data_IF_105705819692
#
_entry.id   IF_105705819692
#
_cell.length_a   1.000
_cell.length_b   1.000
_cell.length_c   1.000
_cell.angle_alpha   90.00
_cell.angle_beta   90.00
_cell.angle_gamma   90.00
#
_symmetry.space_group_name_H-M   'P 1'
#
loop_
_entity.id
_entity.type
_entity.pdbx_description
1 polymer ?
#
# COMPACT_ATOMS: atom_id res chain seq x y z
N UNK A 1 -9.49 20.90 35.80
CA UNK A 1 -8.69 20.26 34.82
C UNK A 1 -9.33 21.15 33.65
N UNK A 2 -8.40 21.39 33.09
CA UNK A 2 -7.89 22.22 32.02
C UNK A 2 -8.27 21.19 30.72
N UNK A 3 -9.67 21.41 30.01
CA UNK A 3 -10.03 20.44 28.82
C UNK A 3 -9.28 20.90 27.71
N UNK A 4 -8.10 20.13 26.71
CA UNK A 4 -7.38 20.65 25.57
C UNK A 4 -8.48 20.31 24.36
N UNK A 5 -8.41 20.96 23.76
CA UNK A 5 -9.25 20.42 21.94
C UNK A 5 -8.14 19.34 21.58
N UNK A 6 -9.15 18.29 21.71
CA UNK A 6 -8.23 16.97 21.41
C UNK A 6 -8.13 16.73 19.52
N UNK A 7 -8.78 17.71 19.33
CA UNK A 7 -9.15 17.74 17.45
C UNK A 7 -7.46 18.26 16.83
N UNK A 8 -7.47 17.96 15.94
CA UNK A 8 -5.68 18.04 15.28
C UNK A 8 -6.16 18.91 13.83
N UNK A 9 -5.57 19.75 13.39
CA UNK A 9 -5.35 20.02 11.63
C UNK A 9 -3.61 19.91 12.08
N UNK A 10 -3.80 19.37 10.52
CA UNK A 10 -2.26 18.78 9.74
C UNK A 10 -2.46 20.00 8.39
N UNK A 11 -1.59 20.87 8.86
CA UNK A 11 -1.52 21.69 7.48
C UNK A 11 0.47 21.44 7.41
N UNK A 12 0.80 20.96 6.18
CA UNK A 12 1.68 20.79 5.74
C UNK A 12 2.49 21.51 3.94
N UNK A 13 3.33 22.16 4.01
CA UNK A 13 4.00 22.15 2.18
C UNK A 13 5.54 21.98 2.73
N UNK A 14 5.80 21.12 1.63
CA UNK A 14 6.77 21.01 1.05
C UNK A 14 7.32 20.37 -0.22
N UNK A 15 8.35 21.21 -0.20
CA UNK A 15 9.12 20.79 -2.26
C UNK A 15 9.70 19.89 -2.29
N UNK A 16 9.40 18.45 -3.26
CA UNK A 16 9.93 17.48 -3.76
C UNK A 16 10.33 17.26 -5.06
N UNK A 17 11.61 18.25 -5.17
CA UNK A 17 11.90 18.23 -6.39
C UNK A 17 10.90 18.24 -8.01
N UNK A 18 11.21 16.89 -8.49
CA UNK A 18 10.48 16.61 -9.78
C UNK A 18 8.40 16.80 -9.26
N UNK A 19 8.57 16.59 -8.21
CA UNK A 19 7.45 16.67 -7.51
C UNK A 19 7.02 17.54 -7.41
N UNK A 20 7.59 19.02 -7.46
CA UNK A 20 7.03 20.35 -7.50
C UNK A 20 6.64 20.21 -5.22
N UNK A 21 5.86 21.45 -5.61
CA UNK A 21 4.96 21.83 -4.36
C UNK A 21 4.26 20.47 -3.82
N UNK A 22 4.01 20.35 -2.68
CA UNK A 22 3.42 19.19 -2.44
C UNK A 22 2.70 19.97 -0.95
N UNK A 23 1.00 20.50 -1.00
CA UNK A 23 1.00 20.38 0.09
C UNK A 23 -0.37 19.32 0.62
N UNK A 24 -0.35 19.15 1.75
CA UNK A 24 -1.11 18.57 2.55
C UNK A 24 -1.95 18.93 3.59
N UNK A 25 -3.31 19.06 3.67
CA UNK A 25 -4.67 19.55 4.43
C UNK A 25 -4.87 18.54 5.19
N UNK A 26 -5.34 17.92 6.50
CA UNK A 26 -5.62 17.10 7.22
C UNK A 26 -6.53 17.44 8.67
N UNK A 27 -7.61 17.28 8.60
CA UNK A 27 -8.42 17.14 9.89
C UNK A 27 -8.82 16.36 10.72
N UNK A 28 -8.20 16.31 11.99
CA UNK A 28 -8.96 14.96 12.67
C UNK A 28 -9.50 15.55 13.85
N UNK A 29 -10.99 14.70 14.29
CA UNK A 29 -11.57 14.69 15.42
C UNK A 29 -11.77 13.77 15.88
N UNK A 30 -11.34 13.97 17.29
CA UNK A 30 -11.30 12.44 18.30
C UNK A 30 -12.26 12.41 18.96
N UNK A 31 -13.67 13.21 19.11
CA UNK A 31 -14.35 13.08 20.05
C UNK A 31 -16.15 12.94 19.10
N UNK A 32 -15.62 12.35 17.87
CA UNK A 32 -16.57 12.27 16.73
C UNK A 32 -18.21 11.47 17.46
N UNK A 33 -18.97 12.30 17.05
CA UNK A 33 -20.04 11.27 17.38
C UNK A 33 -21.18 10.83 16.31
N UNK A 34 -21.34 9.65 15.77
CA UNK A 34 -22.50 9.57 14.66
C UNK A 34 -23.71 9.15 15.25
N UNK A 35 -23.79 8.51 16.56
CA UNK A 35 -25.38 9.25 16.86
C UNK A 35 -25.81 10.71 16.71
N UNK A 36 -25.31 11.41 17.41
CA UNK A 36 -25.30 12.81 17.47
C UNK A 36 -25.31 13.49 16.30
N UNK A 37 -25.43 13.13 15.02
CA UNK A 37 -25.60 13.94 13.72
C UNK A 37 -27.01 14.39 13.89
N UNK A 38 -27.59 13.61 14.50
CA UNK A 38 -29.09 14.63 13.78
C UNK A 38 -29.21 15.37 15.64
N UNK A 39 -28.69 15.54 16.67
CA UNK A 39 -28.84 16.70 17.35
C UNK A 39 -28.13 17.89 17.06
N UNK A 40 -28.34 19.09 17.38
CA UNK A 40 -27.78 20.26 16.61
C UNK A 40 -27.83 20.42 18.29
N UNK A 41 -27.54 20.75 19.01
CA UNK A 41 -26.79 20.65 20.58
C UNK A 41 -25.49 19.91 20.58
N UNK A 42 -25.42 19.23 20.37
CA UNK A 42 -24.05 18.42 20.12
C UNK A 42 -22.80 19.12 19.23
N UNK A 43 -23.46 19.46 18.54
CA UNK A 43 -22.54 20.19 17.48
C UNK A 43 -21.36 21.39 17.70
N UNK A 44 -19.95 21.01 17.84
CA UNK A 44 -18.93 21.92 18.05
C UNK A 44 -17.34 21.51 17.42
N UNK A 45 -17.56 22.22 16.37
CA UNK A 45 -18.04 22.49 14.79
C UNK A 45 -18.95 21.13 14.30
N UNK A 46 -18.33 20.12 14.50
CA UNK A 46 -19.25 18.36 14.40
C UNK A 46 -19.65 17.90 15.63
N UNK A 47 -21.08 17.06 15.05
CA UNK A 47 -21.24 15.99 16.70
C UNK A 47 -20.71 15.33 16.65
N UNK A 48 -20.49 15.46 18.80
CA UNK A 48 -19.39 15.55 19.38
C UNK A 48 -20.42 14.14 20.31
N UNK A 49 -19.53 13.43 21.38
CA UNK A 49 -19.61 12.97 22.75
C UNK A 49 -19.70 11.42 22.56
N UNK A 50 -19.52 10.49 21.55
CA UNK A 50 -19.04 9.38 21.32
C UNK A 50 -17.33 9.03 21.55
N UNK A 51 -16.76 9.75 21.61
CA UNK A 51 -14.91 9.51 21.30
C UNK A 51 -14.60 8.53 20.24
N UNK A 52 -15.74 8.51 19.12
CA UNK A 52 -14.84 8.25 17.49
C UNK A 52 -13.95 8.85 16.84
N UNK A 53 -13.22 8.26 16.45
CA UNK A 53 -12.03 9.16 15.96
C UNK A 53 -12.89 9.54 14.10
N UNK A 54 -12.92 10.70 13.82
CA UNK A 54 -12.81 10.88 12.61
C UNK A 54 -11.77 11.89 11.91
N UNK A 55 -11.17 11.25 10.56
CA UNK A 55 -10.17 11.66 9.99
C UNK A 55 -10.17 12.32 8.46
N UNK A 56 -10.08 13.34 7.93
CA UNK A 56 -10.36 13.65 6.65
C UNK A 56 -8.57 14.41 6.21
N UNK A 57 -8.32 13.54 5.11
CA UNK A 57 -6.55 14.25 4.41
C UNK A 57 -6.77 14.57 3.30
N UNK A 58 -6.34 15.76 3.04
CA UNK A 58 -6.35 15.61 1.04
C UNK A 58 -5.01 16.11 1.10
N UNK A 59 -4.35 15.53 -0.13
CA UNK A 59 -2.80 15.77 -0.71
C UNK A 59 -2.88 16.09 -1.89
N UNK A 60 -2.22 17.03 -2.30
CA UNK A 60 -1.58 17.59 -3.71
C UNK A 60 -0.54 18.15 -4.18
N UNK A 61 -0.19 17.51 -4.96
CA UNK A 61 0.79 18.22 -5.53
C UNK A 61 0.42 18.74 -6.88
N UNK A 62 0.72 20.63 -7.20
CA UNK A 62 0.21 21.27 -8.22
C UNK A 62 0.13 20.61 -9.35
N UNK A 63 0.56 19.32 -10.05
CA UNK A 63 1.14 19.16 -11.22
C UNK A 63 0.45 17.25 -11.39
N UNK A 64 0.58 16.42 -10.73
CA UNK A 64 0.35 15.34 -10.78
C UNK A 64 -0.25 14.41 -10.28
N UNK A 65 -0.52 14.99 -9.44
CA UNK A 65 -0.83 13.84 -7.78
C UNK A 65 -1.75 14.58 -6.99
N UNK A 66 -3.12 13.49 -6.65
CA UNK A 66 -3.98 14.01 -5.91
C UNK A 66 -4.30 13.04 -4.76
N UNK A 67 -4.66 13.27 -3.48
CA UNK A 67 -4.70 12.04 -2.91
C UNK A 67 -5.97 12.41 -1.95
N UNK A 68 -7.20 12.06 -1.18
CA UNK A 68 -7.99 11.87 -0.33
C UNK A 68 -8.40 10.68 0.36
N UNK A 69 -8.17 10.95 1.24
CA UNK A 69 -8.37 9.76 3.08
C UNK A 69 -9.69 10.40 3.58
N UNK A 70 -10.71 9.68 3.70
CA UNK A 70 -11.71 9.29 5.12
C UNK A 70 -11.32 8.12 5.60
N UNK A 71 -11.23 8.25 7.11
CA UNK A 71 -11.39 7.19 7.63
C UNK A 71 -12.26 7.82 9.10
N UNK A 72 -13.27 6.70 9.62
CA UNK A 72 -13.94 7.03 10.59
C UNK A 72 -13.77 5.79 11.46
N UNK A 73 -13.29 5.84 13.02
CA UNK A 73 -12.96 4.78 14.18
C UNK A 73 -13.71 4.72 15.18
N UNK A 74 -14.34 3.57 15.16
CA UNK A 74 -14.84 3.52 16.80
C UNK A 74 -13.92 2.72 17.80
N UNK A 75 -13.21 3.36 18.65
CA UNK A 75 -12.07 2.72 19.72
C UNK A 75 -12.95 1.64 20.36
N UNK A 76 -14.01 1.44 20.90
CA UNK A 76 -14.59 0.50 21.74
C UNK A 76 -15.83 0.12 21.14
N UNK A 77 -16.13 -0.88 20.04
CA UNK A 77 -16.76 -1.20 19.33
C UNK A 77 -18.18 -2.68 20.62
N UNK A 78 -18.91 -1.70 20.87
CA UNK A 78 -19.28 -2.90 21.66
C UNK A 78 -19.46 -2.01 23.12
N UNK A 79 -18.65 -1.20 23.39
CA UNK A 79 -18.33 -0.60 24.48
C UNK A 79 -17.89 -1.16 25.95
N UNK A 80 -17.47 -2.13 25.29
CA UNK A 80 -17.17 -3.06 27.10
C UNK A 80 -15.31 -3.62 26.61
N UNK A 81 -15.01 -4.18 25.47
CA UNK A 81 -13.50 -3.79 25.64
C UNK A 81 -12.78 -2.91 24.56
N UNK A 82 -11.80 -3.03 24.50
CA UNK A 82 -11.17 -1.77 23.46
C UNK A 82 -10.78 -2.34 22.24
N UNK A 83 -11.87 -2.71 21.12
CA UNK A 83 -12.31 -3.35 19.81
C UNK A 83 -12.16 -2.34 19.11
N UNK A 84 -11.47 -1.88 18.34
CA UNK A 84 -11.53 -0.71 17.49
C UNK A 84 -12.16 -1.27 15.87
N UNK A 85 -12.76 -0.53 15.11
CA UNK A 85 -13.63 -0.91 14.33
C UNK A 85 -13.12 0.69 13.27
N UNK A 86 -12.30 0.13 12.15
CA UNK A 86 -12.70 1.47 11.75
C UNK A 86 -13.01 1.28 9.89
N UNK A 87 -14.01 1.96 9.40
CA UNK A 87 -14.35 2.31 7.92
C UNK A 87 -13.66 3.03 7.11
N UNK A 88 -13.03 3.25 5.93
CA UNK A 88 -12.24 4.06 5.94
C UNK A 88 -12.65 4.16 4.10
N UNK A 89 -12.24 5.26 3.23
CA UNK A 89 -12.01 5.27 1.87
C UNK A 89 -10.91 6.12 1.55
N UNK A 90 -9.95 5.79 0.69
CA UNK A 90 -8.85 6.42 -0.17
C UNK A 90 -8.91 6.76 -1.62
N UNK A 91 -8.96 7.76 -2.12
CA UNK A 91 -9.36 7.81 -3.71
C UNK A 91 -7.68 8.25 -4.19
N UNK A 92 -6.75 8.12 -4.58
CA UNK A 92 -5.54 8.84 -5.68
C UNK A 92 -5.24 9.03 -6.52
N UNK A 93 -4.71 9.70 -7.84
CA UNK A 93 -4.96 10.12 -9.04
C UNK A 93 -3.33 10.37 -9.10
N UNK A 94 -2.87 10.06 -9.87
CA UNK A 94 -1.61 10.52 -10.45
C UNK A 94 -2.08 10.68 -11.79
N UNK A 95 -1.80 11.80 -12.22
CA UNK A 95 -1.94 12.15 -13.99
C UNK A 95 -0.94 12.88 -14.59
N UNK A 96 0.09 11.68 -15.24
CA UNK A 96 0.84 12.24 -16.45
C UNK A 96 0.39 12.56 -18.03
N UNK A 97 -0.49 12.72 -18.31
CA UNK A 97 -0.89 13.02 -19.33
C UNK A 97 -0.61 14.26 -20.16
N UNK A 98 -0.30 15.06 -19.71
CA UNK A 98 0.23 16.43 -20.06
C UNK A 98 1.71 15.97 -20.32
N UNK A 99 2.11 15.06 -19.76
CA UNK A 99 3.25 14.44 -20.65
C UNK A 99 3.88 13.32 -20.82
N UNK A 100 2.56 13.01 -21.41
CA UNK A 100 2.35 11.67 -22.47
C UNK A 100 2.51 10.36 -22.31
N UNK A 101 2.21 10.31 -20.79
CA UNK A 101 2.54 9.15 -19.87
C UNK A 101 1.44 8.63 -18.89
N UNK A 102 -0.12 9.01 -19.50
CA UNK A 102 -1.07 8.84 -19.38
C UNK A 102 -1.38 9.01 -17.57
N UNK A 103 -2.57 8.26 -17.02
CA UNK A 103 -2.78 8.34 -15.98
C UNK A 103 -2.79 6.93 -14.96
N UNK A 104 -2.88 6.95 -13.61
CA UNK A 104 -3.14 6.06 -12.51
C UNK A 104 -4.28 6.80 -11.85
N UNK A 105 -5.23 6.15 -11.60
CA UNK A 105 -6.33 6.27 -10.77
C UNK A 105 -6.55 4.90 -9.57
N UNK A 106 -6.20 5.24 -8.14
CA UNK A 106 -6.46 3.87 -7.34
C UNK A 106 -7.57 4.43 -6.30
N UNK A 107 -8.74 3.77 -6.19
CA UNK A 107 -10.00 3.91 -5.06
C UNK A 107 -9.66 2.34 -4.19
N UNK A 108 -9.94 3.19 -3.12
CA UNK A 108 -9.68 2.17 -2.23
C UNK A 108 -11.13 2.34 -0.76
N UNK A 109 -12.08 1.15 -0.39
CA UNK A 109 -12.15 0.94 0.37
C UNK A 109 -11.88 -0.25 1.49
N UNK A 110 -12.08 0.03 2.94
CA UNK A 110 -11.66 -1.07 3.36
C UNK A 110 -13.05 -0.75 5.06
N UNK A 111 -12.75 -2.15 5.43
CA UNK A 111 -13.36 -2.23 7.02
C UNK A 111 -12.21 -2.70 7.30
N UNK A 112 -11.95 -2.23 8.81
CA UNK A 112 -10.70 -3.07 9.74
C UNK A 112 -11.53 -2.96 10.97
N UNK A 113 -10.65 -4.07 11.85
CA UNK A 113 -11.25 -4.75 13.58
C UNK A 113 -9.98 -5.11 14.03
N UNK A 114 -9.78 -4.01 14.87
CA UNK A 114 -8.55 -4.51 16.07
C UNK A 114 -9.08 -4.61 17.00
N UNK A 115 -8.31 -5.66 17.72
CA UNK A 115 -8.78 -6.54 18.82
C UNK A 115 -7.67 -6.80 19.40
N UNK A 116 -7.34 -6.62 20.88
CA UNK A 116 -6.22 -7.32 21.92
C UNK A 116 -6.61 -8.67 22.25
N UNK A 117 -5.49 -9.14 21.86
CA UNK A 117 -5.74 -11.10 22.47
C UNK A 117 -5.38 -10.99 23.54
N UNK A 118 -5.61 -12.07 24.48
CA UNK A 118 -5.34 -11.95 25.55
C UNK A 118 -4.45 -13.87 25.93
N UNK A 119 -4.61 -14.35 24.43
CA UNK A 119 -3.93 -15.97 24.22
C UNK A 119 -2.85 -15.36 22.86
N UNK A 120 -1.62 -15.85 23.09
CA UNK A 120 -0.75 -16.43 24.61
C UNK A 120 -0.18 -15.43 25.50
N UNK A 121 -0.56 -14.14 25.39
CA UNK A 121 -0.15 -12.91 26.72
C UNK A 121 -1.07 -11.44 26.08
N UNK A 122 -1.22 -10.85 26.79
CA UNK A 122 -1.54 -9.56 26.74
C UNK A 122 -0.66 -8.60 25.86
N UNK A 123 0.38 -8.97 25.24
CA UNK A 123 0.71 -8.00 24.02
C UNK A 123 0.62 -8.29 22.60
N UNK A 124 -0.58 -9.33 22.28
CA UNK A 124 -0.88 -9.47 21.18
C UNK A 124 -2.23 -8.72 20.64
N UNK A 125 -2.15 -8.13 19.55
CA UNK A 125 -2.98 -7.91 18.58
C UNK A 125 -3.43 -8.78 17.40
N UNK A 126 -4.10 -8.55 17.13
CA UNK A 126 -4.93 -8.81 16.27
C UNK A 126 -5.42 -7.59 15.34
N UNK A 127 -5.04 -7.21 13.76
CA UNK A 127 -6.14 -6.82 12.99
C UNK A 127 -6.63 -7.55 12.05
N UNK A 128 -7.95 -7.00 11.89
CA UNK A 128 -8.11 -8.47 10.72
C UNK A 128 -8.91 -6.75 9.70
N UNK A 129 -8.39 -6.54 8.05
CA UNK A 129 -9.04 -6.06 7.10
C UNK A 129 -9.27 -6.32 6.09
N UNK A 130 -10.71 -6.13 5.40
CA UNK A 130 -11.48 -6.30 4.31
C UNK A 130 -11.15 -4.97 3.34
N UNK A 131 -10.69 -5.54 2.13
CA UNK A 131 -10.25 -4.21 1.64
C UNK A 131 -11.01 -4.52 -0.16
N UNK A 132 -11.58 -3.77 -0.79
CA UNK A 132 -11.79 -3.25 -2.03
C UNK A 132 -10.63 -2.38 -2.32
N UNK A 133 -10.38 -2.49 -3.72
CA UNK A 133 -9.99 -2.05 -3.95
C UNK A 133 -10.00 -1.44 -5.70
N UNK A 134 -9.83 -0.65 -6.57
CA UNK A 134 -9.89 -0.47 -7.89
C UNK A 134 -9.00 0.20 -8.33
N UNK A 135 -7.77 0.04 -9.65
CA UNK A 135 -6.68 0.48 -9.86
C UNK A 135 -7.38 0.49 -11.73
N UNK A 136 -7.26 1.74 -12.10
CA UNK A 136 -7.39 2.04 -13.37
C UNK A 136 -6.31 2.79 -13.84
N UNK A 137 -5.72 2.24 -14.65
CA UNK A 137 -4.25 2.71 -15.63
C UNK A 137 -4.91 3.54 -17.09
N UNK A 138 -4.80 4.42 -17.50
CA UNK A 138 -5.15 5.21 -18.78
C UNK A 138 -3.96 5.43 -19.40
N UNK A 139 -3.14 4.98 -20.77
CA UNK A 139 -2.29 4.81 -21.51
C UNK A 139 -0.61 5.19 -20.08
N UNK A 140 -0.87 4.35 -19.22
CA UNK A 140 0.24 4.59 -17.69
C UNK A 140 1.26 3.99 -18.31
N UNK A 141 2.57 4.75 -18.44
CA UNK A 141 3.96 4.42 -19.03
C UNK A 141 5.02 4.32 -18.08
N UNK A 142 4.37 4.92 -16.80
CA UNK A 142 5.24 5.30 -15.43
C UNK A 142 5.76 4.43 -14.46
N UNK A 143 4.62 3.03 -14.47
CA UNK A 143 4.57 2.68 -13.29
C UNK A 143 5.05 1.24 -13.10
N UNK A 144 5.72 0.43 -13.99
CA UNK A 144 6.45 -0.97 -14.36
C UNK A 144 5.35 -1.85 -14.19
N UNK A 145 4.28 -1.90 -14.57
CA UNK A 145 3.56 -2.83 -14.01
C UNK A 145 3.87 -3.84 -15.18
N UNK A 146 3.98 -4.82 -14.87
CA UNK A 146 4.89 -5.90 -16.02
C UNK A 146 4.44 -7.21 -15.98
N UNK A 147 3.88 -7.92 -16.88
CA UNK A 147 3.76 -9.33 -17.02
C UNK A 147 4.66 -10.11 -17.51
N UNK A 148 5.01 -11.29 -17.01
CA UNK A 148 6.22 -12.09 -17.65
C UNK A 148 5.66 -13.27 -18.41
N UNK A 149 5.49 -13.13 -19.63
CA UNK A 149 5.56 -14.23 -20.74
C UNK A 149 6.17 -14.82 -21.58
N UNK A 150 6.43 -15.82 -21.60
CA UNK A 150 7.82 -16.37 -22.33
C UNK A 150 8.83 -15.79 -22.05
N UNK A 151 9.26 -15.50 -21.41
CA UNK A 151 10.90 -14.79 -21.04
C UNK A 151 10.36 -13.41 -21.68
N UNK A 152 9.62 -12.68 -21.79
CA UNK A 152 9.47 -11.30 -22.10
C UNK A 152 8.44 -10.59 -21.08
N UNK A 153 8.88 -8.98 -20.73
CA UNK A 153 8.35 -8.05 -19.61
C UNK A 153 7.30 -7.64 -20.96
N UNK A 154 6.01 -8.17 -21.01
CA UNK A 154 5.16 -6.96 -20.97
C UNK A 154 4.45 -6.36 -20.07
N UNK A 155 4.32 -5.05 -20.90
CA UNK A 155 4.28 -3.66 -19.60
C UNK A 155 2.17 -3.48 -19.76
N UNK A 156 1.89 -3.47 -19.10
CA UNK A 156 0.50 -3.32 -18.60
C UNK A 156 -0.10 -1.46 -18.40
N UNK A 157 -0.42 -0.89 -19.45
CA UNK A 157 -0.75 0.15 -19.52
C UNK A 157 -2.01 1.06 -19.25
N UNK A 158 -3.00 -0.17 -19.64
CA UNK A 158 -4.77 0.36 -19.74
C UNK A 158 -5.13 -1.16 -18.94
N UNK A 159 -6.44 -0.51 -18.75
CA UNK A 159 -7.33 -1.30 -17.89
C UNK A 159 -7.83 -1.00 -16.65
N UNK A 160 -8.60 -1.95 -16.24
CA UNK A 160 -9.64 -1.70 -14.74
C UNK A 160 -9.01 -2.78 -13.94
N UNK A 161 -8.78 -2.65 -12.74
CA UNK A 161 -8.35 -3.87 -12.03
C UNK A 161 -8.46 -4.30 -10.91
N UNK A 162 -9.55 -5.09 -10.30
CA UNK A 162 -9.98 -5.06 -9.31
C UNK A 162 -9.43 -6.13 -7.65
N UNK A 163 -9.26 -5.52 -6.23
CA UNK A 163 -8.55 -5.81 -5.77
C UNK A 163 -9.37 -6.10 -4.20
N UNK A 164 -9.94 -7.65 -4.24
CA UNK A 164 -10.86 -7.95 -3.10
C UNK A 164 -10.01 -8.58 -2.10
N UNK A 165 -9.56 -8.04 -1.02
CA UNK A 165 -8.70 -9.21 -0.21
C UNK A 165 -8.87 -8.89 0.91
N UNK A 166 -8.78 -10.11 2.13
CA UNK A 166 -8.78 -10.19 3.45
C UNK A 166 -7.32 -10.45 3.63
N UNK A 167 -7.17 -9.15 5.05
CA UNK A 167 -5.72 -9.35 5.45
C UNK A 167 -5.92 -9.13 6.73
N UNK A 168 -5.48 -10.45 7.45
CA UNK A 168 -5.28 -10.66 8.64
C UNK A 168 -3.52 -10.37 9.35
N UNK A 169 -3.51 -9.75 10.54
CA UNK A 169 -2.31 -9.22 11.01
C UNK A 169 -2.08 -9.39 12.49
N UNK A 170 -1.51 -10.20 12.82
CA UNK A 170 -1.09 -10.63 14.46
C UNK A 170 0.36 -9.72 14.60
N UNK A 171 0.14 -9.07 15.57
CA UNK A 171 1.64 -8.15 15.42
C UNK A 171 1.57 -8.55 17.78
N UNK A 172 2.85 -8.65 17.79
CA UNK A 172 3.28 -8.67 19.48
C UNK A 172 4.31 -7.74 20.03
N UNK A 173 3.97 -6.70 20.48
CA UNK A 173 5.06 -5.80 20.89
C UNK A 173 5.26 -5.94 22.67
N UNK A 174 6.58 -6.19 22.82
CA UNK A 174 7.30 -6.34 24.52
C UNK A 174 8.28 -5.41 24.54
N UNK A 175 8.56 -4.27 23.97
CA UNK A 175 9.27 -3.06 23.70
C UNK A 175 9.40 -2.33 25.04
N UNK A 176 10.34 -2.36 25.59
CA UNK A 176 10.38 -1.50 26.67
C UNK A 176 10.59 -0.04 26.76
N UNK A 177 10.57 0.52 25.63
CA UNK A 177 9.85 2.10 25.26
C UNK A 177 10.02 2.25 23.26
N UNK A 178 9.12 3.09 23.12
CA UNK A 178 8.76 3.04 21.50
C UNK A 178 9.81 3.88 21.00
N UNK A 179 10.62 4.51 21.43
CA UNK A 179 11.35 5.80 21.06
C UNK A 179 12.80 5.01 20.81
N UNK A 180 13.25 4.69 21.81
CA UNK A 180 14.52 3.87 22.03
C UNK A 180 14.55 2.80 22.51
N UNK A 181 14.22 1.34 22.39
CA UNK A 181 13.58 -0.01 22.48
C UNK A 181 15.35 -0.10 23.18
N UNK A 182 15.46 -0.90 24.69
CA UNK A 182 16.32 -1.33 25.10
C UNK A 182 16.49 -2.34 24.99
N UNK A 183 15.25 -3.08 25.42
CA UNK A 183 14.72 -4.93 25.14
C UNK A 183 13.48 -4.84 24.59
N UNK A 184 13.28 -6.18 25.01
CA UNK A 184 11.82 -6.77 24.05
C UNK A 184 12.00 -6.82 22.72
N UNK A 185 11.54 -7.45 22.02
CA UNK A 185 10.96 -7.33 20.99
C UNK A 185 9.78 -6.80 20.03
N UNK A 186 9.46 -6.76 18.67
CA UNK A 186 8.49 -6.52 18.14
C UNK A 186 8.16 -8.01 17.09
N UNK A 187 7.27 -8.53 16.85
CA UNK A 187 6.89 -9.44 16.00
C UNK A 187 5.74 -9.80 15.26
N UNK A 188 5.99 -8.89 14.06
CA UNK A 188 4.75 -9.13 13.37
C UNK A 188 4.36 -10.14 12.10
N UNK A 189 3.28 -11.06 11.95
CA UNK A 189 2.85 -11.25 10.87
C UNK A 189 1.51 -11.18 10.45
N UNK A 190 1.74 -10.85 9.08
CA UNK A 190 0.45 -10.54 8.12
C UNK A 190 0.37 -11.15 7.33
N UNK A 191 -0.92 -11.89 7.21
CA UNK A 191 -1.14 -12.50 5.67
C UNK A 191 -2.42 -11.96 5.03
N UNK A 192 -2.06 -11.39 4.00
CA UNK A 192 -3.21 -11.15 2.73
C UNK A 192 -3.54 -12.20 1.66
N UNK A 193 -5.37 -12.34 1.53
CA UNK A 193 -5.57 -13.63 0.53
C UNK A 193 -6.67 -12.72 -0.12
N UNK A 194 -6.69 -13.16 -1.28
CA UNK A 194 -7.41 -12.65 -2.12
C UNK A 194 -8.40 -14.25 -2.67
N UNK A 195 -9.77 -14.74 -2.90
CA UNK A 195 -10.43 -15.09 -3.91
C UNK A 195 -9.53 -15.76 -5.27
N UNK A 196 -9.89 -17.15 -4.79
CA UNK A 196 -8.72 -17.77 -6.27
C UNK A 196 -10.12 -18.08 -7.13
N UNK A 197 -10.47 -16.65 -8.01
CA UNK A 197 -10.95 -16.72 -9.09
C UNK A 197 -11.08 -17.58 -10.64
N UNK A 198 -10.04 -18.13 -10.62
CA UNK A 198 -9.70 -19.05 -11.72
C UNK A 198 -9.71 -20.42 -11.80
N UNK A 199 -9.89 -20.61 -10.70
CA UNK A 199 -11.01 -21.98 -10.30
C UNK A 199 -12.33 -21.91 -10.53
N UNK A 200 -13.18 -20.90 -10.87
CA UNK A 200 -14.07 -20.63 -11.02
C UNK A 200 -14.38 -20.17 -12.54
N UNK A 201 -13.47 -20.10 -12.77
CA UNK A 201 -13.56 -19.74 -14.30
C UNK A 201 -13.06 -20.38 -15.36
N UNK A 202 -13.45 -20.86 -16.86
CA UNK A 202 -12.81 -21.49 -17.63
C UNK A 202 -10.71 -20.99 -17.96
N UNK A 203 -10.28 -22.23 -17.80
CA UNK A 203 -8.95 -21.74 -17.77
C UNK A 203 -8.72 -20.65 -19.31
N UNK A 204 -9.49 -20.48 -20.29
CA UNK A 204 -9.06 -19.70 -21.60
C UNK A 204 -10.30 -18.33 -21.26
N UNK A 205 -10.60 -18.09 -20.24
CA UNK A 205 -11.55 -16.71 -19.72
C UNK A 205 -11.19 -15.50 -20.06
N UNK A 206 -9.66 -15.10 -20.09
CA UNK A 206 -9.04 -14.18 -20.68
C UNK A 206 -8.41 -13.81 -22.32
N UNK A 207 -8.77 -14.85 -23.38
CA UNK A 207 -8.06 -15.23 -24.27
C UNK A 207 -9.41 -14.51 -25.21
N UNK A 208 -8.80 -13.79 -26.24
CA UNK A 208 -9.76 -13.29 -27.17
C UNK A 208 -9.94 -14.13 -28.04
N UNK A 209 -11.25 -14.07 -28.79
CA UNK A 209 -11.73 -14.40 -29.68
C UNK A 209 -11.25 -14.04 -30.99
N UNK A 210 -11.42 -14.62 -32.31
CA UNK A 210 -10.75 -14.20 -33.58
C UNK A 210 -11.63 -13.31 -33.76
N UNK A 211 -12.65 -12.81 -33.68
CA UNK A 211 -13.80 -11.66 -34.24
C UNK A 211 -13.03 -10.47 -32.90
N UNK A 212 -12.78 -10.38 -31.85
CA UNK A 212 -12.59 -9.69 -31.57
C UNK A 212 -10.78 -9.36 -31.76
N UNK A 213 -10.28 -10.01 -32.23
CA UNK A 213 -8.71 -9.78 -32.76
C UNK A 213 -9.02 -9.47 -33.97
N UNK A 214 -9.51 -9.80 -35.01
CA UNK A 214 -9.74 -8.98 -36.03
C UNK A 214 -10.22 -7.53 -36.30
N UNK A 215 -11.24 -6.81 -34.46
CA UNK A 215 -11.36 -5.35 -34.50
C UNK A 215 -10.06 -5.21 -33.79
N UNK A 216 -9.41 -5.72 -32.61
CA UNK A 216 -8.17 -5.14 -32.75
C UNK A 216 -7.41 -4.48 -33.79
N UNK A 217 -7.53 -5.31 -34.81
CA UNK A 217 -6.49 -5.05 -35.93
C UNK A 217 -7.05 -3.92 -36.62
N UNK A 218 -8.53 -4.02 -37.05
CA UNK A 218 -9.13 -2.57 -37.81
C UNK A 218 -8.86 -1.30 -36.43
N UNK A 219 -9.10 -1.59 -35.40
CA UNK A 219 -8.97 -0.34 -35.00
C UNK A 219 -7.53 0.14 -34.59
N UNK A 220 -6.37 -0.88 -34.56
CA UNK A 220 -4.73 -0.71 -34.74
C UNK A 220 -4.55 0.30 -36.26
N UNK A 221 -5.38 -0.49 -37.05
CA UNK A 221 -5.09 0.01 -38.92
C UNK A 221 -6.10 1.35 -38.53
N UNK A 222 -7.02 1.97 -38.11
CA UNK A 222 -7.84 3.39 -37.93
C UNK A 222 -6.68 4.33 -37.21
N UNK A 223 -5.95 3.83 -36.48
CA UNK A 223 -5.14 4.44 -35.48
C UNK A 223 -4.07 5.21 -36.51
N UNK A 224 -3.13 4.12 -37.02
CA UNK A 224 -2.04 4.38 -37.70
C UNK A 224 -2.17 4.89 -39.07
N UNK A 225 -3.25 4.78 -39.74
CA UNK A 225 -3.79 5.61 -41.05
C UNK A 225 -3.50 4.83 -41.78
N UNK A 226 -3.95 4.90 -42.96
CA UNK A 226 -3.92 3.88 -44.01
C UNK A 226 -2.22 3.92 -44.52
N UNK A 227 -1.28 5.06 -44.51
CA UNK A 227 0.05 4.94 -44.87
C UNK A 227 0.70 4.31 -44.38
N UNK A 228 0.70 3.75 -42.86
CA UNK A 228 1.51 3.26 -42.39
C UNK A 228 0.66 2.15 -41.73
N UNK A 229 0.28 0.94 -41.87
CA UNK A 229 -0.44 -0.30 -41.42
C UNK A 229 0.49 -1.07 -40.42
N UNK A 230 -0.79 -1.37 -39.65
CA UNK A 230 0.44 -2.30 -38.36
C UNK A 230 0.58 -2.93 -38.45
N UNK A 231 2.29 -3.51 -38.57
CA UNK A 231 2.85 -4.62 -37.82
C UNK A 231 2.18 -5.97 -37.39
N UNK A 232 2.10 -6.97 -37.65
CA UNK A 232 2.15 -8.27 -36.78
C UNK A 232 1.95 -8.05 -35.72
N UNK A 233 3.94 -7.43 -35.11
CA UNK A 233 4.14 -7.79 -34.40
C UNK A 233 3.78 -6.62 -32.82
N UNK A 234 3.21 -5.38 -33.47
CA UNK A 234 2.34 -4.64 -33.08
C UNK A 234 0.59 -5.23 -32.20
N UNK A 235 0.05 -5.70 -33.53
CA UNK A 235 -1.56 -6.16 -33.45
C UNK A 235 -0.71 -7.38 -32.79
N UNK A 236 -0.06 -8.28 -32.17
CA UNK A 236 0.23 -9.22 -31.19
C UNK A 236 0.06 -8.60 -29.92
N UNK A 237 1.16 -7.33 -30.02
CA UNK A 237 1.47 -6.90 -28.63
C UNK A 237 0.33 -6.20 -28.22
N UNK A 238 -0.54 -5.38 -29.19
CA UNK A 238 -1.95 -4.84 -28.46
C UNK A 238 -3.01 -6.61 -27.91
N UNK A 239 -2.87 -7.19 -28.72
CA UNK A 239 -3.63 -8.10 -28.31
C UNK A 239 -3.35 -8.86 -26.62
N UNK A 240 -2.31 -9.13 -26.73
CA UNK A 240 -1.56 -9.12 -25.43
C UNK A 240 -1.60 -8.84 -24.28
N UNK A 241 -2.18 -7.31 -24.45
CA UNK A 241 -1.83 -6.26 -23.83
C UNK A 241 -3.28 -6.17 -22.75
N UNK A 242 -4.45 -6.53 -24.56
CA UNK A 242 -5.93 -7.02 -23.75
C UNK A 242 -6.27 -8.04 -23.05
N UNK A 243 -5.75 -9.24 -23.11
CA UNK A 243 -5.72 -10.24 -22.90
C UNK A 243 -5.43 -10.10 -21.43
N UNK A 244 -4.06 -9.39 -20.63
CA UNK A 244 -3.44 -9.49 -19.92
C UNK A 244 -4.16 -8.53 -18.60
N UNK A 245 -4.90 -7.58 -19.78
CA UNK A 245 -5.82 -6.81 -18.80
C UNK A 245 -6.97 -7.81 -18.35
N UNK A 246 -7.87 -8.44 -19.09
CA UNK A 246 -8.84 -9.36 -18.78
C UNK A 246 -8.33 -10.37 -17.83
N UNK A 247 -7.01 -10.75 -17.89
CA UNK A 247 -7.02 -11.83 -16.96
C UNK A 247 -6.42 -11.09 -15.54
N UNK A 248 -6.05 -10.09 -15.27
CA UNK A 248 -6.02 -9.77 -14.29
C UNK A 248 -6.99 -8.57 -13.72
N UNK A 249 -8.28 -8.17 -14.32
CA UNK A 249 -9.03 -7.76 -14.01
C UNK A 249 -9.84 -7.81 -12.42
N UNK A 250 -9.25 -8.98 -12.23
CA UNK A 250 -9.97 -9.53 -10.42
C UNK A 250 -8.35 -10.32 -9.87
N UNK A 251 -7.67 -9.46 -9.59
CA UNK A 251 -6.23 -9.64 -9.08
C UNK A 251 -6.38 -11.10 -7.92
N UNK A 252 -5.92 -11.97 -7.92
CA UNK A 252 -5.92 -13.65 -7.11
C UNK A 252 -4.30 -13.30 -6.70
N UNK A 253 -4.18 -13.95 -5.52
CA UNK A 253 -2.94 -14.30 -4.98
C UNK A 253 -2.95 -14.46 -3.68
N UNK A 254 -1.98 -14.93 -3.04
CA UNK A 254 -1.40 -14.70 -0.93
C UNK A 254 -0.67 -14.07 -0.96
N UNK A 255 -0.29 -13.37 0.41
CA UNK A 255 0.65 -12.47 0.49
C UNK A 255 1.36 -12.60 1.74
N UNK A 256 2.23 -12.77 2.20
CA UNK A 256 2.75 -13.06 3.41
C UNK A 256 3.86 -12.37 3.76
N UNK A 257 4.08 -11.70 5.18
CA UNK A 257 5.01 -10.85 5.51
C UNK A 257 5.31 -11.31 7.02
N UNK A 258 6.20 -11.35 7.20
CA UNK A 258 6.63 -11.23 8.62
C UNK A 258 7.89 -10.27 9.16
N UNK A 259 7.87 -9.81 9.92
CA UNK A 259 8.87 -8.37 10.48
C UNK A 259 8.70 -8.83 11.44
N UNK A 260 9.97 -8.60 12.45
CA UNK A 260 10.74 -9.27 13.58
C UNK A 260 12.00 -8.26 13.92
N UNK A 261 11.89 -7.49 15.31
CA UNK A 261 13.05 -6.48 15.65
C UNK A 261 13.14 -7.24 17.47
N UNK A 262 14.33 -7.51 17.50
CA UNK A 262 14.82 -7.90 18.65
C UNK A 262 15.72 -6.77 19.31
N UNK A 263 15.86 -6.40 20.62
CA UNK A 263 16.56 -5.60 21.16
C UNK A 263 17.10 -5.52 22.49
N UNK A 264 18.80 -6.25 22.28
CA UNK A 264 19.29 -6.33 23.43
C UNK A 264 19.99 -5.87 24.43
N UNK A 265 20.07 -5.24 25.60
CA UNK A 265 21.38 -4.62 26.57
C UNK A 265 22.24 -5.06 26.51
N UNK A 266 23.50 -4.74 25.99
CA UNK A 266 24.76 -5.90 25.53
C UNK A 266 25.81 -5.48 27.16
N UNK A 267 25.94 -4.08 27.44
CA UNK A 267 26.59 -3.89 28.46
C UNK A 267 26.32 -2.41 28.53
N UNK A 268 26.14 -1.45 29.55
CA UNK A 268 26.24 -0.21 30.23
C UNK A 268 24.11 0.09 29.01
N UNK A 269 25.09 1.44 27.99
CA UNK A 269 24.13 1.86 27.39
C UNK A 269 24.12 1.66 26.04
N UNK A 270 25.05 0.19 25.28
CA UNK A 270 25.28 -0.37 24.24
C UNK A 270 23.93 -0.86 24.69
N UNK A 271 23.20 -0.96 23.49
CA UNK A 271 22.10 -2.22 22.42
C UNK A 271 22.35 -2.44 21.15
N UNK A 272 22.15 -3.79 20.90
CA UNK A 272 22.26 -4.14 19.81
C UNK A 272 20.94 -4.37 19.03
N UNK A 273 20.47 -4.16 18.45
CA UNK A 273 19.14 -4.59 17.23
C UNK A 273 19.17 -5.31 16.37
N UNK A 274 18.29 -6.62 16.19
CA UNK A 274 19.09 -7.52 15.03
C UNK A 274 17.00 -7.27 14.67
N UNK A 275 17.08 -7.30 13.69
CA UNK A 275 15.61 -6.90 12.65
C UNK A 275 15.97 -8.13 11.76
N UNK A 276 15.07 -8.81 11.40
CA UNK A 276 14.43 -10.12 10.30
C UNK A 276 13.11 -9.32 9.31
N UNK A 277 13.11 -9.09 8.05
CA UNK A 277 11.90 -9.06 7.57
C UNK A 277 12.12 -9.93 6.13
N UNK A 278 10.71 -10.84 6.08
CA UNK A 278 10.32 -11.84 5.03
C UNK A 278 9.40 -11.30 4.03
N UNK A 279 8.93 -11.72 3.33
CA UNK A 279 7.52 -11.31 2.28
C UNK A 279 7.83 -12.34 1.69
N UNK A 280 6.62 -12.86 0.68
CA UNK A 280 6.67 -13.96 -0.28
C UNK A 280 4.85 -13.58 -0.99
N UNK A 281 5.01 -13.27 -1.66
CA UNK A 281 4.17 -13.49 -2.74
C UNK A 281 4.01 -14.69 -3.51
N UNK A 282 2.26 -15.30 -3.38
CA UNK A 282 1.80 -16.69 -4.29
C UNK A 282 0.83 -16.60 -5.18
N UNK A 283 0.77 -17.28 -5.65
CA UNK A 283 -0.49 -17.55 -6.64
C UNK A 283 -1.12 -18.70 -6.22
N UNK A 284 -2.19 -18.66 -6.74
CA UNK A 284 -2.94 -19.94 -6.90
C UNK A 284 -2.90 -20.47 -8.13
N UNK A 285 -2.71 -20.16 -9.11
CA UNK A 285 -3.12 -20.63 -10.52
C UNK A 285 -1.69 -20.51 -11.18
N UNK A 286 -0.68 -21.37 -11.35
CA UNK A 286 0.37 -20.77 -12.00
C UNK A 286 0.39 -20.37 -13.80
N UNK A 287 -1.06 -20.62 -14.62
CA UNK A 287 -0.97 -20.24 -15.78
C UNK A 287 -1.55 -18.51 -15.55
N UNK A 288 -2.19 -18.36 -14.38
CA UNK A 288 -2.22 -17.04 -14.29
C UNK A 288 -1.19 -16.15 -14.07
N UNK A 289 -0.37 -16.51 -13.07
CA UNK A 289 1.02 -16.28 -12.64
C UNK A 289 0.97 -15.08 -11.97
N UNK A 290 1.53 -14.50 -11.44
CA UNK A 290 1.75 -13.64 -10.61
C UNK A 290 1.51 -12.29 -10.81
N UNK A 291 0.61 -11.81 -9.47
CA UNK A 291 -0.20 -10.63 -9.72
C UNK A 291 1.22 -9.53 -10.05
N UNK A 292 0.88 -8.25 -11.39
CA UNK A 292 1.92 -7.27 -11.53
C UNK A 292 1.86 -6.09 -10.49
N UNK A 293 0.49 -6.32 -9.97
CA UNK A 293 0.57 -5.00 -8.64
C UNK A 293 1.40 -5.40 -7.21
N UNK A 294 1.12 -6.20 -6.98
CA UNK A 294 1.66 -6.69 -5.36
C UNK A 294 2.72 -6.91 -4.89
N UNK A 295 3.67 -7.08 -5.99
CA UNK A 295 5.14 -7.23 -5.68
C UNK A 295 5.95 -6.37 -5.14
N UNK A 296 6.84 -6.92 -4.39
CA UNK A 296 7.78 -6.36 -3.35
C UNK A 296 9.12 -5.77 -4.24
N UNK A 297 9.42 -4.36 -3.95
CA UNK A 297 10.39 -3.64 -4.47
C UNK A 297 11.52 -3.51 -3.52
N UNK A 298 12.65 -3.68 -3.39
CA UNK A 298 13.96 -3.12 -2.29
C UNK A 298 14.65 -2.31 -2.88
N UNK A 299 15.42 -1.15 -2.22
CA UNK A 299 16.16 -0.52 -2.26
C UNK A 299 15.60 1.51 -1.88
N UNK A 300 16.06 2.37 -2.04
CA UNK A 300 15.83 3.68 -1.86
C UNK A 300 16.15 3.84 -0.08
N UNK A 301 16.05 4.80 0.14
CA UNK A 301 16.42 5.39 1.31
C UNK A 301 15.35 5.25 2.62
N UNK A 302 14.38 5.15 1.90
CA UNK A 302 12.70 5.15 2.84
C UNK A 302 12.18 6.43 3.18
N UNK A 303 12.81 7.32 2.60
CA UNK A 303 12.17 8.96 2.65
C UNK A 303 11.19 9.12 1.42
N UNK A 304 12.31 8.85 0.41
CA UNK A 304 11.24 9.36 -0.75
C UNK A 304 10.08 8.19 -1.11
N UNK A 305 9.90 7.34 -0.08
CA UNK A 305 8.96 6.18 -1.04
C UNK A 305 7.61 6.54 -0.87
N UNK A 306 6.82 8.12 -0.30
CA UNK A 306 6.11 8.14 -0.23
C UNK A 306 4.66 7.91 -1.10
N UNK A 307 5.41 7.40 -2.29
CA UNK A 307 4.25 6.78 -3.18
C UNK A 307 3.81 5.18 -3.07
N UNK A 308 4.60 4.62 -2.52
CA UNK A 308 4.51 2.73 -2.44
C UNK A 308 3.86 1.97 -2.04
N UNK A 309 2.88 3.33 -0.82
CA UNK A 309 1.75 2.67 -0.51
C UNK A 309 0.58 3.01 -1.43
N UNK A 310 0.21 3.96 -2.72
CA UNK A 310 -0.49 4.66 -3.47
C UNK A 310 -0.72 3.78 -4.63
N UNK A 311 0.93 3.06 -4.99
CA UNK A 311 0.55 2.31 -6.33
C UNK A 311 0.58 0.87 -5.76
N UNK A 312 0.25 0.36 -4.82
CA UNK A 312 0.08 -1.12 -4.59
C UNK A 312 1.90 -1.96 -4.29
N UNK A 313 2.80 -1.26 -4.47
CA UNK A 313 3.69 -1.74 -4.35
C UNK A 313 4.30 -1.68 -3.29
N UNK A 314 4.74 -2.61 -2.34
CA UNK A 314 5.98 -2.72 -0.85
C UNK A 314 7.31 -2.52 -1.36
N UNK A 315 7.71 -1.01 -1.03
CA UNK A 315 8.85 -1.03 -0.93
C UNK A 315 9.98 -1.00 0.13
N UNK A 316 10.70 -2.10 0.21
CA UNK A 316 11.62 -2.27 0.99
C UNK A 316 12.64 -1.24 1.10
N UNK A 317 13.09 -0.10 1.90
CA UNK A 317 13.94 0.53 2.00
C UNK A 317 15.41 -0.32 2.26
N UNK A 318 16.43 -0.47 1.47
CA UNK A 318 17.74 -0.63 1.52
C UNK A 318 18.74 0.49 1.42
N UNK A 319 19.54 1.13 2.20
CA UNK A 319 20.39 1.90 2.23
C UNK A 319 21.58 1.77 1.00
N UNK A 320 22.01 2.88 0.25
CA UNK A 320 23.09 2.54 -0.89
C UNK A 320 22.52 1.72 -1.84
N UNK A 321 21.13 1.71 -2.34
CA UNK A 321 20.53 0.67 -3.40
C UNK A 321 19.85 1.55 -3.98
N UNK A 322 19.57 1.74 -4.96
CA UNK A 322 18.15 2.29 -6.11
C UNK A 322 17.04 1.32 -5.93
N UNK A 323 16.23 0.95 -6.09
CA UNK A 323 15.16 0.29 -5.80
C UNK A 323 14.93 -0.49 -7.26
N UNK A 324 16.01 0.34 -8.51
CA UNK A 324 16.04 -0.40 -9.54
C UNK A 324 17.20 -1.31 -9.63
N UNK A 325 18.29 -1.10 -8.81
CA UNK A 325 19.04 -2.27 -8.90
C UNK A 325 19.76 -3.40 -8.19
N UNK A 326 18.43 -3.52 -7.61
CA UNK A 326 18.52 -4.97 -7.15
C UNK A 326 17.37 -6.16 -8.09
N UNK A 327 16.41 -5.30 -8.86
CA UNK A 327 16.08 -6.28 -9.66
C UNK A 327 16.28 -6.25 -10.94
N UNK A 328 17.26 -7.45 -11.46
CA UNK A 328 17.19 -7.31 -12.54
C UNK A 328 16.26 -7.93 -13.46
N UNK A 329 15.89 -7.02 -14.92
CA UNK A 329 15.07 -7.19 -16.29
C UNK A 329 13.93 -6.61 -15.82
N UNK A 330 13.69 -5.57 -14.63
CA UNK A 330 12.40 -4.99 -15.45
C UNK A 330 11.55 -5.42 -15.07
N UNK A 331 11.46 -6.42 -14.31
CA UNK A 331 10.28 -7.49 -13.81
C UNK A 331 9.53 -7.05 -13.28
N UNK A 332 8.98 -5.94 -12.71
CA UNK A 332 8.21 -5.18 -12.45
C UNK A 332 7.81 -5.49 -10.15
N UNK A 333 8.96 -5.92 -9.78
CA UNK A 333 9.51 -6.29 -8.94
C UNK A 333 9.61 -8.05 -8.20
N UNK A 334 9.63 -8.40 -6.86
CA UNK A 334 10.41 -9.20 -6.81
C UNK A 334 9.17 -10.08 -6.16
N UNK A 335 8.83 -11.12 -5.96
CA UNK A 335 7.85 -12.34 -5.20
C UNK A 335 8.58 -12.66 -3.93
N UNK A 336 9.72 -12.95 -4.14
CA UNK A 336 10.29 -13.23 -2.62
C UNK A 336 11.57 -12.31 -2.03
N UNK A 337 11.56 -11.58 -0.72
CA UNK A 337 11.86 -11.12 -0.34
C UNK A 337 12.41 -10.97 1.07
N UNK A 338 14.05 -11.28 1.07
CA UNK A 338 14.27 -11.11 2.65
C UNK A 338 15.51 -9.98 2.80
N UNK A 339 14.79 -9.85 4.31
CA UNK A 339 16.05 -8.65 4.75
C UNK A 339 16.41 -8.85 6.09
N UNK A 340 17.61 -8.89 6.61
CA UNK A 340 18.26 -9.01 7.96
C UNK A 340 19.04 -7.80 7.87
N UNK A 341 19.02 -7.12 9.30
CA UNK A 341 19.27 -6.10 9.40
C UNK A 341 19.89 -6.11 10.94
N UNK A 342 21.44 -5.74 11.19
CA UNK A 342 22.23 -5.93 13.14
C UNK A 342 22.66 -5.06 13.30
N UNK A 343 21.75 -4.00 14.12
CA UNK A 343 22.48 -2.10 14.85
C UNK A 343 23.18 -2.37 15.71
N UNK A 344 24.27 -1.93 15.93
CA UNK A 344 24.67 -1.74 17.39
C UNK A 344 24.18 -0.18 17.48
N UNK A 345 23.65 0.73 18.85
CA UNK A 345 22.95 1.36 19.35
C UNK A 345 23.83 2.02 20.61
N UNK A 346 24.23 3.07 20.22
CA UNK A 346 24.46 3.82 21.49
C UNK A 346 23.83 5.54 22.28
N UNK A 347 22.93 5.74 23.13
CA UNK A 347 22.69 6.80 23.33
C UNK A 347 23.41 8.08 23.90
N UNK A 348 23.40 8.75 23.35
CA UNK A 348 24.15 10.17 23.75
C UNK A 348 23.01 10.79 24.77
N UNK A 349 21.97 11.47 24.29
CA UNK A 349 20.89 11.61 25.18
C UNK A 349 19.52 11.00 25.09
N UNK A 350 18.73 10.78 25.80
CA UNK A 350 17.42 10.40 26.03
C UNK A 350 16.54 10.89 26.37
N UNK A 351 16.46 12.28 26.54
CA UNK A 351 16.08 13.19 27.02
C UNK A 351 14.33 13.42 25.79
N UNK A 352 13.20 13.20 26.68
CA UNK A 352 12.23 13.11 25.89
C UNK A 352 11.97 14.13 25.04
N UNK A 353 12.51 14.85 25.08
CA UNK A 353 12.22 16.51 23.85
C UNK A 353 13.44 16.57 22.78
N UNK A 354 14.19 15.76 23.35
CA UNK A 354 15.41 15.41 22.46
C UNK A 354 16.13 14.09 22.46
N UNK A 355 15.97 12.73 21.68
CA UNK A 355 16.81 11.74 21.84
C UNK A 355 17.57 12.02 20.86
N UNK A 356 18.89 11.59 21.07
CA UNK A 356 20.59 11.14 19.98
C UNK A 356 20.93 10.37 20.59
N UNK A 357 21.05 9.53 19.66
CA UNK A 357 21.63 8.26 19.83
C UNK A 357 22.55 7.81 18.04
N UNK A 358 24.38 7.38 18.49
CA UNK A 358 24.52 6.95 17.74
C UNK A 358 24.57 5.34 17.13
N UNK A 359 24.27 5.34 16.04
CA UNK A 359 24.03 4.15 14.77
C UNK A 359 24.98 3.39 14.17
N UNK A 360 25.48 2.32 14.32
CA UNK A 360 26.14 1.40 13.28
C UNK A 360 25.54 0.47 12.86
N UNK A 361 25.63 -0.19 11.49
CA UNK A 361 24.97 -1.43 11.03
C UNK A 361 25.74 -1.96 10.06
#
# INVERSE_FOLDING_TARGET
>A
VEERPADQLELSAGYGGFNGLIGTLGVTFNNFSLANIRSRSSWSPLPQGDGQKLSLRAQSNSRFFRSYNFSLTEPWLGGKKPNSFTVGMVHSAFDYSTLGSGSLKITRGFVGLGTQLKWPDDFFVSNTTLNLERITLEDYDRGGFFVQENGRNIAIKEGSFNNFSLKQTFTRSSVSDPLYPRRGSRVSLSIQVTPPYSLFRGDDYYQLSEAEILQVEKDLTLEYGPAVPPTRAEILSEVQSIENAKKFEWLEYHKWRFDSEWYFNVYGKFVIAAKAKLGVLGTYNDEIGYSPFERFELGGDGLSNQSSGITGKDIISLRGYETSDLIQNRQGGATVYDKFTMELRYPLSLNPNSSIYLLSF
#
